data_IF_990155809607
#
_entry.id   IF_990155809607
#
_cell.length_a   1.000
_cell.length_b   1.000
_cell.length_c   1.000
_cell.angle_alpha   90.00
_cell.angle_beta   90.00
_cell.angle_gamma   90.00
#
_symmetry.space_group_name_H-M   'P 1'
#
loop_
_entity.id
_entity.type
_entity.pdbx_description
1 polymer ?
#
# COMPACT_ATOMS: atom_id res chain seq x y z
N UNK A 1 0.42 50.90 -13.71
CA UNK A 1 -0.45 49.38 -14.68
C UNK A 1 0.57 48.36 -13.54
N UNK A 2 -0.48 47.60 -13.11
CA UNK A 2 -0.07 46.66 -12.10
C UNK A 2 1.24 46.20 -11.85
N UNK A 3 2.24 46.54 -10.31
CA UNK A 3 2.87 45.32 -10.17
C UNK A 3 2.53 43.86 -9.30
N UNK A 4 3.11 43.30 -9.45
CA UNK A 4 2.84 42.13 -8.35
C UNK A 4 2.33 40.71 -8.96
N UNK A 5 3.51 39.58 -9.40
CA UNK A 5 3.52 38.24 -8.79
C UNK A 5 4.91 37.51 -9.19
N UNK A 6 5.72 37.60 -7.88
CA UNK A 6 7.17 36.98 -8.42
C UNK A 6 6.60 35.36 -7.35
N UNK A 7 5.87 34.70 -8.24
CA UNK A 7 6.03 33.34 -8.06
C UNK A 7 6.91 32.05 -8.00
N UNK A 8 7.63 32.09 -6.98
CA UNK A 8 8.26 30.69 -6.41
C UNK A 8 9.03 31.88 -4.56
N UNK A 9 8.57 30.63 -3.78
CA UNK A 9 9.45 29.29 -3.51
C UNK A 9 8.62 28.66 -2.52
N UNK A 10 7.38 28.82 -2.31
CA UNK A 10 6.40 28.17 -1.45
C UNK A 10 6.36 26.65 -1.94
N UNK A 11 5.91 26.88 -3.15
CA UNK A 11 5.47 25.41 -4.09
C UNK A 11 7.01 24.71 -3.87
N UNK A 12 8.43 24.94 -4.55
CA UNK A 12 9.29 23.89 -4.25
C UNK A 12 9.58 23.42 -2.87
N UNK A 13 9.73 24.94 -1.67
CA UNK A 13 9.71 23.94 -0.35
C UNK A 13 8.81 23.03 0.40
N UNK A 14 7.10 23.08 -0.52
CA UNK A 14 6.41 21.99 -0.04
C UNK A 14 6.89 20.96 -0.73
N UNK A 15 7.21 20.97 -1.93
CA UNK A 15 7.71 19.87 -2.95
C UNK A 15 8.64 18.84 -1.82
N UNK A 16 9.90 19.83 -1.90
CA UNK A 16 10.94 19.29 -1.20
C UNK A 16 10.72 18.49 -0.16
N UNK A 17 10.26 19.09 0.92
CA UNK A 17 9.37 18.56 2.22
C UNK A 17 8.51 17.12 2.06
N UNK A 18 7.83 17.37 1.10
CA UNK A 18 6.74 15.88 0.52
C UNK A 18 7.85 14.98 0.12
N UNK A 19 8.80 15.33 -0.66
CA UNK A 19 9.99 13.69 -0.54
C UNK A 19 10.57 13.27 0.45
N UNK A 20 10.83 14.17 1.18
CA UNK A 20 11.68 13.74 2.13
C UNK A 20 10.69 13.71 3.32
N UNK A 21 9.49 13.50 2.99
CA UNK A 21 8.34 12.48 4.26
C UNK A 21 8.23 11.46 3.59
N UNK A 22 8.18 11.05 2.31
CA UNK A 22 8.39 9.88 1.29
C UNK A 22 9.23 9.29 1.73
N UNK A 23 10.33 9.97 1.11
CA UNK A 23 11.22 8.48 1.44
C UNK A 23 11.67 7.78 3.21
N UNK A 24 11.67 9.01 4.09
CA UNK A 24 11.29 8.53 5.64
C UNK A 24 10.68 7.51 5.41
N UNK A 25 8.96 7.59 4.75
CA UNK A 25 8.48 6.51 5.23
C UNK A 25 8.77 5.04 4.12
N UNK A 26 9.92 5.13 3.18
CA UNK A 26 10.14 4.13 2.65
C UNK A 26 11.22 3.66 3.21
N UNK A 27 12.09 4.44 3.79
CA UNK A 27 13.31 4.05 5.14
C UNK A 27 12.56 3.36 6.12
N UNK A 28 11.81 3.86 6.13
CA UNK A 28 11.22 3.39 7.60
C UNK A 28 10.31 2.30 7.28
N UNK A 29 10.08 1.68 6.43
CA UNK A 29 9.21 0.37 5.99
C UNK A 29 10.60 -0.43 5.42
N UNK A 30 11.21 -0.37 4.71
CA UNK A 30 12.67 -1.04 4.86
C UNK A 30 12.91 -1.19 6.01
N UNK A 31 13.48 -0.37 7.03
CA UNK A 31 13.86 -0.87 7.90
C UNK A 31 13.57 -1.24 9.01
N UNK A 32 12.15 -1.06 9.30
CA UNK A 32 11.33 -1.64 10.46
C UNK A 32 10.91 -3.65 9.76
N UNK A 33 10.70 -3.49 8.69
CA UNK A 33 10.68 -5.40 7.98
C UNK A 33 11.95 -5.42 8.26
N UNK A 34 13.40 -4.95 7.93
CA UNK A 34 14.16 -6.46 8.30
C UNK A 34 14.51 -6.11 9.96
N UNK A 35 14.12 -5.19 10.60
CA UNK A 35 14.67 -5.28 11.86
C UNK A 35 13.31 -5.62 13.02
N UNK A 36 12.36 -5.68 12.41
CA UNK A 36 11.39 -6.91 12.79
C UNK A 36 11.72 -8.22 13.01
N UNK A 37 11.67 -8.75 10.99
CA UNK A 37 12.44 -10.00 11.23
C UNK A 37 13.70 -10.38 11.99
N UNK A 38 14.51 -9.51 12.26
CA UNK A 38 15.76 -9.87 13.06
C UNK A 38 15.65 -9.92 14.47
N UNK A 39 14.46 -8.92 14.84
CA UNK A 39 14.08 -9.01 16.40
C UNK A 39 13.09 -10.92 16.62
N UNK A 40 12.27 -11.06 16.02
CA UNK A 40 11.83 -12.29 15.58
C UNK A 40 12.78 -13.39 15.72
N UNK A 41 14.10 -13.40 15.25
CA UNK A 41 15.08 -14.12 15.43
C UNK A 41 16.18 -14.54 16.36
N UNK A 42 15.55 -13.65 17.33
CA UNK A 42 16.09 -13.49 18.99
C UNK A 42 15.42 -14.83 19.56
N UNK A 43 16.08 -15.44 20.74
CA UNK A 43 15.37 -16.23 21.52
C UNK A 43 14.83 -15.60 22.69
N UNK A 44 14.85 -14.41 22.67
CA UNK A 44 13.77 -13.21 23.86
C UNK A 44 12.59 -13.11 23.24
N UNK A 45 11.43 -13.63 24.16
CA UNK A 45 9.56 -13.55 23.48
C UNK A 45 9.16 -12.21 23.64
N UNK A 46 10.00 -11.15 24.66
CA UNK A 46 10.03 -9.65 24.58
C UNK A 46 10.00 -9.31 23.03
N UNK A 47 11.71 -9.72 22.66
CA UNK A 47 11.74 -9.25 21.50
C UNK A 47 11.12 -9.40 19.89
N UNK A 48 10.77 -10.99 20.79
CA UNK A 48 9.80 -11.49 19.42
C UNK A 48 8.40 -10.60 19.22
N UNK A 49 7.87 -10.33 20.07
CA UNK A 49 6.51 -8.99 20.51
C UNK A 49 7.11 -8.30 19.89
N UNK A 50 7.87 -7.62 20.28
CA UNK A 50 8.48 -6.28 19.21
C UNK A 50 8.24 -6.34 17.97
N UNK A 51 9.65 -7.79 17.43
CA UNK A 51 9.46 -7.92 16.36
C UNK A 51 7.86 -8.04 15.42
N UNK A 52 7.28 -8.77 16.11
CA UNK A 52 5.76 -9.21 15.42
C UNK A 52 5.07 -7.72 15.38
N UNK A 53 5.28 -6.54 16.43
CA UNK A 53 4.72 -5.02 16.56
C UNK A 53 5.49 -4.45 15.31
N UNK A 54 6.28 -4.82 15.16
CA UNK A 54 7.41 -3.23 14.44
C UNK A 54 7.30 -4.30 12.39
N UNK A 55 7.03 -5.12 12.87
CA UNK A 55 7.09 -5.79 11.40
C UNK A 55 5.79 -5.81 10.66
N UNK A 56 4.39 -5.98 11.28
CA UNK A 56 3.32 -5.73 11.09
C UNK A 56 2.65 -4.39 10.99
N UNK A 57 3.48 -3.56 11.85
CA UNK A 57 3.83 -1.69 10.91
C UNK A 57 3.68 -1.66 9.76
N UNK A 58 5.91 -2.33 9.68
CA UNK A 58 5.86 -2.14 8.68
C UNK A 58 5.15 -2.37 7.26
N UNK A 59 4.88 -3.85 7.70
CA UNK A 59 3.81 -4.50 6.53
C UNK A 59 2.54 -3.65 6.01
N UNK A 60 1.87 -2.90 7.08
CA UNK A 60 0.73 -1.89 7.13
C UNK A 60 1.28 -0.87 5.98
N UNK A 61 2.55 -0.02 6.75
CA UNK A 61 2.90 0.81 5.58
C UNK A 61 3.34 0.62 3.80
N UNK A 62 4.25 -0.51 4.08
CA UNK A 62 4.04 -1.43 2.77
C UNK A 62 3.03 -1.24 1.55
N UNK A 63 1.51 -1.94 2.30
CA UNK A 63 0.47 -1.68 2.08
C UNK A 63 0.01 -0.35 1.41
N UNK A 64 -0.20 0.75 2.24
CA UNK A 64 -0.35 2.01 2.40
C UNK A 64 0.38 2.48 1.08
N UNK A 65 1.59 2.71 1.10
CA UNK A 65 2.92 3.13 -0.35
C UNK A 65 2.27 2.30 -1.43
N UNK A 66 2.09 1.10 -1.41
CA UNK A 66 1.94 0.36 -2.94
C UNK A 66 0.84 1.09 -3.52
N UNK A 67 -0.52 1.12 -2.61
CA UNK A 67 -1.38 2.00 -2.91
C UNK A 67 -0.92 3.42 -3.90
N UNK A 68 -0.08 4.07 -2.94
CA UNK A 68 0.52 5.50 -3.39
C UNK A 68 1.21 5.08 -4.28
N UNK A 69 1.97 4.79 -4.71
CA UNK A 69 2.87 4.00 -6.11
C UNK A 69 1.66 3.79 -7.53
N UNK A 70 0.58 3.06 -6.79
CA UNK A 70 -0.16 3.03 -8.17
C UNK A 70 -1.05 4.27 -8.87
N UNK A 71 -0.89 5.26 -7.89
CA UNK A 71 -1.57 6.67 -8.08
C UNK A 71 -0.21 7.65 -8.88
N UNK A 72 1.04 6.53 -9.20
CA UNK A 72 2.45 7.48 -9.39
C UNK A 72 2.12 8.70 -8.64
N UNK A 73 1.93 8.91 -7.23
CA UNK A 73 1.79 10.56 -6.71
C UNK A 73 3.26 10.70 -5.41
N UNK A 74 3.93 9.59 -5.78
CA UNK A 74 5.46 9.53 -5.01
C UNK A 74 6.72 9.92 -5.96
N UNK A 75 6.25 9.61 -7.15
CA UNK A 75 7.90 10.22 -7.90
C UNK A 75 7.80 10.43 -9.34
N UNK A 76 8.00 12.02 -9.51
CA UNK A 76 7.80 12.41 -10.90
C UNK A 76 7.88 10.89 -12.18
N UNK A 77 8.85 10.35 -12.10
CA UNK A 77 8.75 9.36 -12.95
C UNK A 77 8.47 8.25 -12.96
N UNK A 78 7.58 7.96 -13.92
CA UNK A 78 6.21 6.60 -13.70
C UNK A 78 7.34 5.63 -13.29
N UNK A 79 8.21 5.37 -14.13
CA UNK A 79 9.48 3.88 -13.53
C UNK A 79 9.68 3.66 -12.13
N UNK A 80 9.79 4.46 -11.49
CA UNK A 80 10.19 4.66 -10.48
C UNK A 80 9.19 4.46 -9.24
N UNK A 81 7.74 4.21 -9.55
CA UNK A 81 6.62 4.46 -8.61
C UNK A 81 6.51 2.39 -9.04
N UNK A 82 6.43 2.38 -10.49
CA UNK A 82 6.64 0.97 -10.74
C UNK A 82 7.45 -0.63 -10.01
N UNK A 83 8.67 0.41 -9.90
CA UNK A 83 9.57 -0.49 -9.48
C UNK A 83 9.69 -0.47 -7.74
N UNK A 84 9.16 0.99 -7.11
CA UNK A 84 9.31 0.97 -6.08
C UNK A 84 7.96 -0.03 -5.22
N UNK A 85 6.80 0.12 -6.18
CA UNK A 85 5.49 -0.74 -5.85
C UNK A 85 5.55 -2.06 -5.67
N UNK A 86 6.25 -2.48 -6.87
CA UNK A 86 6.81 -4.12 -6.84
C UNK A 86 7.60 -4.66 -5.52
N UNK A 87 8.48 -3.72 -5.10
CA UNK A 87 9.23 -4.19 -3.99
C UNK A 87 8.08 -3.86 -2.58
N UNK A 88 7.28 -3.19 -2.56
CA UNK A 88 6.35 -2.97 -1.24
C UNK A 88 5.30 -4.63 -1.38
N UNK A 89 4.92 -4.60 -3.38
CA UNK A 89 3.82 -5.69 -2.81
C UNK A 89 4.74 -7.15 -2.61
N UNK A 90 5.92 -7.68 -3.04
CA UNK A 90 7.01 -8.11 -2.69
C UNK A 90 6.85 -8.40 -0.82
N UNK A 91 7.11 -7.00 -0.02
CA UNK A 91 7.24 -7.15 0.91
C UNK A 91 5.68 -7.42 1.24
N UNK A 92 4.51 -7.09 1.41
CA UNK A 92 3.09 -7.76 1.97
C UNK A 92 2.54 -8.74 1.19
N UNK A 93 3.58 -9.58 0.50
CA UNK A 93 2.85 -11.17 -0.01
C UNK A 93 2.03 -10.51 -1.32
N UNK A 94 2.04 -9.52 -1.82
CA UNK A 94 0.87 -9.35 -2.90
C UNK A 94 1.55 -9.59 -4.30
N UNK A 95 2.41 -10.57 -4.21
CA UNK A 95 3.82 -10.13 -5.31
C UNK A 95 2.96 -11.16 -6.78
N UNK A 96 1.91 -11.61 -6.30
CA UNK A 96 0.98 -12.33 -7.28
C UNK A 96 0.85 -12.07 -8.77
N UNK A 97 0.32 -10.72 -9.33
CA UNK A 97 -0.61 -10.18 -10.18
C UNK A 97 0.81 -8.78 -11.11
N UNK A 98 0.71 -8.83 -11.97
CA UNK A 98 1.29 -7.47 -12.77
C UNK A 98 0.98 -6.27 -12.46
N UNK A 99 2.20 -5.26 -12.14
CA UNK A 99 1.79 -4.18 -12.18
C UNK A 99 0.64 -3.25 -12.61
N UNK A 100 0.91 -3.36 -14.58
CA UNK A 100 -0.57 -2.70 -14.88
C UNK A 100 -1.59 -3.21 -14.41
N UNK A 101 -2.22 -4.09 -14.41
CA UNK A 101 -2.90 -5.13 -14.55
C UNK A 101 -3.89 -5.14 -13.05
N UNK A 102 -2.91 -4.54 -11.80
CA UNK A 102 -3.17 -4.29 -10.69
C UNK A 102 -3.56 -2.86 -10.49
N UNK A 103 -2.78 -1.91 -11.58
CA UNK A 103 -3.34 -0.99 -11.16
C UNK A 103 -4.69 -0.28 -11.78
N UNK A 104 -4.83 -0.68 -13.23
CA UNK A 104 -5.50 -0.52 -14.00
C UNK A 104 -6.78 -1.13 -13.07
N UNK A 105 -7.34 -2.43 -12.34
CA UNK A 105 -7.80 -2.84 -11.31
C UNK A 105 -8.34 -1.77 -10.29
N UNK A 106 -7.57 -1.02 -9.72
CA UNK A 106 -7.48 -0.49 -8.72
C UNK A 106 -7.83 0.45 -9.04
N UNK A 107 -7.62 1.61 -10.62
CA UNK A 107 -8.19 2.84 -10.55
C UNK A 107 -9.77 2.60 -11.24
N UNK A 108 -9.85 1.57 -11.95
CA UNK A 108 -11.26 1.23 -12.22
C UNK A 108 -12.24 0.89 -11.28
N UNK A 109 -11.16 0.33 -10.07
CA UNK A 109 -12.26 0.09 -9.06
C UNK A 109 -12.76 1.40 -8.05
N UNK A 110 -12.09 2.51 -8.22
CA UNK A 110 -12.25 3.91 -7.80
C UNK A 110 -12.90 4.54 -8.64
N UNK A 111 -12.39 4.58 -10.12
CA UNK A 111 -13.11 5.47 -11.05
C UNK A 111 -14.82 5.14 -11.43
N UNK A 112 -14.67 3.27 -11.56
CA UNK A 112 -16.30 3.04 -11.74
C UNK A 112 -16.87 2.23 -10.73
N UNK A 113 -16.70 1.94 -9.35
CA UNK A 113 -16.97 1.92 -8.49
C UNK A 113 -17.51 0.01 -8.46
N UNK A 114 -17.10 -0.43 -9.54
CA UNK A 114 -17.49 -1.84 -9.63
C UNK A 114 -16.06 -2.61 -9.13
N UNK A 115 -16.90 -3.08 -7.63
CA UNK A 115 -16.24 -4.30 -7.16
C UNK A 115 -16.28 -5.17 -7.96
N UNK A 116 -15.47 -5.87 -8.91
CA UNK A 116 -15.06 -6.77 -9.43
C UNK A 116 -14.38 -7.68 -8.83
N UNK A 117 -14.58 -7.73 -8.03
CA UNK A 117 -14.59 -9.41 -6.68
C UNK A 117 -14.53 -10.43 -7.75
N UNK A 118 -13.64 -11.20 -8.03
CA UNK A 118 -13.51 -12.14 -8.93
C UNK A 118 -14.87 -13.09 -8.04
N UNK A 119 -15.54 -13.48 -7.63
CA UNK A 119 -16.56 -13.39 -6.97
C UNK A 119 -17.82 -13.31 -6.56
N UNK A 120 -18.78 -13.50 -7.02
CA UNK A 120 -19.75 -13.27 -7.02
C UNK A 120 -20.33 -13.97 -6.19
N UNK A 121 -20.40 -13.20 -4.31
CA UNK A 121 -21.41 -13.40 -3.50
C UNK A 121 -22.80 -13.41 -3.78
N UNK A 122 -23.40 -13.16 -4.64
CA UNK A 122 -24.84 -13.82 -4.81
C UNK A 122 -24.87 -15.11 -5.46
N UNK A 123 -24.38 -15.09 -6.38
CA UNK A 123 -24.29 -16.44 -6.63
C UNK A 123 -23.64 -17.76 -5.83
N UNK A 124 -22.11 -17.28 -5.54
CA UNK A 124 -21.95 -17.89 -4.14
C UNK A 124 -22.71 -18.27 -3.32
N UNK A 125 -23.40 -17.48 -2.90
CA UNK A 125 -24.76 -17.84 -1.34
C UNK A 125 -25.91 -18.37 -2.28
N UNK A 126 -25.72 -18.19 -3.25
CA UNK A 126 -27.27 -19.08 -4.11
C UNK A 126 -26.81 -20.70 -4.05
N UNK A 127 -25.59 -20.98 -4.50
CA UNK A 127 -24.74 -22.09 -4.30
C UNK A 127 -24.81 -22.85 -3.18
N UNK A 128 -24.61 -22.00 -1.88
CA UNK A 128 -24.91 -22.79 -1.08
C UNK A 128 -26.03 -23.54 -0.35
N UNK A 129 -25.74 -24.81 0.21
CA UNK A 129 -26.94 -25.27 1.22
C UNK A 129 -27.48 -24.07 1.93
N UNK A 130 -28.89 -24.30 2.28
CA UNK A 130 -29.70 -23.62 2.99
C UNK A 130 -29.51 -23.31 4.55
N UNK A 131 -28.86 -24.23 4.84
CA UNK A 131 -28.53 -24.36 6.37
C UNK A 131 -26.97 -23.59 6.62
N UNK A 132 -26.39 -23.08 5.49
CA UNK A 132 -25.23 -22.56 5.50
C UNK A 132 -25.50 -21.51 5.37
N UNK A 133 -26.60 -20.98 4.51
CA UNK A 133 -26.95 -19.26 3.96
C UNK A 133 -27.44 -18.91 5.48
N UNK A 134 -28.61 -19.63 6.18
CA UNK A 134 -29.05 -19.29 7.22
C UNK A 134 -28.16 -19.05 8.44
N UNK A 135 -27.07 -19.54 8.44
CA UNK A 135 -26.22 -19.20 9.96
C UNK A 135 -25.21 -18.01 9.38
N UNK A 136 -25.21 -17.60 8.38
CA UNK A 136 -24.04 -16.68 7.47
C UNK A 136 -25.21 -15.27 7.46
N UNK A 137 -26.88 -15.56 7.26
CA UNK A 137 -27.89 -14.38 7.09
C UNK A 137 -28.09 -13.98 8.62
N UNK A 138 -27.90 -14.90 9.67
CA UNK A 138 -28.76 -14.64 11.19
C UNK A 138 -27.90 -13.71 11.85
#
# INVERSE_FOLDING_TARGET
MSPLTDRTPLSSFVSCRKLLWDAAAIAYTLLGYVAGLALLLQSAVWANAFGVLLLTHSLVYSAYLSHEFMHSSIFPGRRWNVIWRTVMLWLNGGCYGNFDDLSRRHIAHHVDRVDFAGFDIVETLRALPKSIRWAILS
#
